data_IF_867381531897
#
_entry.id   IF_867381531897
#
_cell.length_a   1.000
_cell.length_b   1.000
_cell.length_c   1.000
_cell.angle_alpha   90.00
_cell.angle_beta   90.00
_cell.angle_gamma   90.00
#
_symmetry.space_group_name_H-M   'P 1'
#
loop_
_entity.id
_entity.type
_entity.pdbx_description
1 polymer ?
#
# COMPACT_ATOMS: atom_id res chain seq x y z
N UNK A 1 -6.54 32.51 -9.05
CA UNK A 1 -5.76 31.33 -9.17
C UNK A 1 -5.79 29.94 -8.96
N UNK A 2 -4.66 29.85 -7.53
CA UNK A 2 -4.54 29.34 -6.51
C UNK A 2 -5.13 28.31 -6.86
N UNK A 3 -6.43 28.47 -5.95
CA UNK A 3 -7.60 27.45 -5.55
C UNK A 3 -8.13 26.70 -6.64
N UNK A 4 -8.47 27.45 -7.79
CA UNK A 4 -8.93 26.86 -9.17
C UNK A 4 -8.03 25.12 -9.60
N UNK A 5 -6.72 25.78 -9.48
CA UNK A 5 -5.37 24.96 -10.03
C UNK A 5 -5.09 24.08 -9.17
N UNK A 6 -5.20 24.34 -7.61
CA UNK A 6 -5.26 22.95 -7.07
C UNK A 6 -6.78 21.83 -7.04
N UNK A 7 -7.61 23.02 -6.92
CA UNK A 7 -9.03 21.95 -7.21
C UNK A 7 -8.92 20.95 -8.76
N UNK A 8 -8.47 21.74 -9.74
CA UNK A 8 -8.23 20.84 -11.18
C UNK A 8 -7.17 19.75 -10.57
N UNK A 9 -6.09 19.55 -9.89
CA UNK A 9 -5.26 19.04 -10.01
C UNK A 9 -5.99 17.72 -8.81
N UNK A 10 -6.88 18.08 -8.05
CA UNK A 10 -7.24 17.10 -7.26
C UNK A 10 -8.71 16.30 -8.18
N UNK A 11 -9.07 16.80 -9.14
CA UNK A 11 -10.43 15.95 -9.69
C UNK A 11 -9.86 15.66 -11.12
N UNK A 12 -8.64 15.86 -10.96
CA UNK A 12 -7.67 15.23 -12.07
C UNK A 12 -7.22 13.09 -11.22
N UNK A 13 -7.45 12.67 -12.37
CA UNK A 13 -7.78 10.99 -11.70
C UNK A 13 -6.26 10.73 -11.94
N UNK A 14 -5.81 9.76 -10.81
CA UNK A 14 -4.34 8.89 -10.61
C UNK A 14 -4.12 7.81 -11.60
N UNK A 15 -3.21 7.93 -12.49
CA UNK A 15 -2.90 7.06 -13.22
C UNK A 15 -1.48 6.68 -13.49
N UNK A 16 -0.90 5.53 -13.94
CA UNK A 16 0.26 5.74 -15.07
C UNK A 16 0.22 6.42 -15.92
N UNK A 17 1.18 7.54 -15.77
CA UNK A 17 0.71 8.33 -17.62
C UNK A 17 1.94 7.87 -18.04
N UNK A 18 2.88 6.89 -18.26
CA UNK A 18 3.39 6.10 -18.87
C UNK A 18 2.30 4.86 -19.91
N UNK A 19 1.51 4.59 -19.60
CA UNK A 19 0.46 3.99 -21.05
C UNK A 19 0.02 4.87 -21.41
N UNK A 20 0.21 5.30 -23.02
CA UNK A 20 -1.15 5.61 -23.70
C UNK A 20 -2.78 5.74 -22.92
N UNK A 21 -3.37 6.55 -23.19
CA UNK A 21 -4.64 6.76 -23.21
C UNK A 21 -5.18 5.70 -24.08
N UNK A 22 -6.43 5.13 -23.77
CA UNK A 22 -7.30 4.48 -24.34
C UNK A 22 -7.57 4.91 -25.98
N UNK A 23 -8.20 4.54 -27.03
CA UNK A 23 -8.73 5.29 -28.30
C UNK A 23 -9.76 6.23 -27.82
N UNK A 24 -10.20 5.90 -26.89
CA UNK A 24 -11.04 7.93 -26.57
C UNK A 24 -10.46 8.81 -25.67
N UNK A 25 -9.15 8.56 -25.42
CA UNK A 25 -8.42 9.90 -24.52
C UNK A 25 -8.96 9.47 -23.07
N UNK A 26 -9.40 8.45 -22.29
CA UNK A 26 -9.67 8.20 -21.55
C UNK A 26 -8.29 7.45 -20.37
N UNK A 27 -8.37 7.39 -18.99
CA UNK A 27 -7.04 7.01 -18.56
C UNK A 27 -7.54 5.38 -18.46
N UNK A 28 -6.58 4.43 -19.50
CA UNK A 28 -6.87 3.23 -18.86
C UNK A 28 -7.08 2.42 -18.09
N UNK A 29 -5.97 2.77 -17.13
CA UNK A 29 -5.69 2.09 -15.66
C UNK A 29 -5.90 2.82 -14.38
N UNK A 30 -6.16 2.54 -13.62
CA UNK A 30 -6.14 2.92 -12.05
C UNK A 30 -5.14 2.50 -11.48
N UNK A 31 -4.14 2.75 -10.63
CA UNK A 31 -3.27 2.11 -10.08
C UNK A 31 -3.43 1.13 -8.70
N UNK A 32 -4.56 1.85 -8.34
CA UNK A 32 -5.71 0.74 -7.07
C UNK A 32 -6.23 -0.44 -7.37
N UNK A 33 -5.99 -0.37 -9.19
CA UNK A 33 -6.71 -2.20 -9.51
C UNK A 33 -5.71 -2.72 -9.68
N UNK A 34 -4.16 -2.89 -9.47
CA UNK A 34 -3.26 -3.33 -9.28
C UNK A 34 -2.60 -3.51 -7.25
N UNK A 35 -2.37 -2.81 -7.07
CA UNK A 35 -2.15 -2.54 -5.66
C UNK A 35 -3.32 -3.07 -4.58
N UNK A 36 -4.11 -2.40 -4.84
CA UNK A 36 -5.33 -2.43 -3.81
C UNK A 36 -6.01 -0.83 -3.01
N UNK A 37 -6.92 -1.03 -2.33
CA UNK A 37 -7.48 0.58 -2.18
C UNK A 37 -6.39 0.88 -1.24
N UNK A 38 -6.05 1.90 -1.06
CA UNK A 38 -4.53 3.21 -0.78
C UNK A 38 -4.95 2.82 1.01
N UNK A 39 -6.34 3.12 1.41
CA UNK A 39 -6.81 3.28 2.48
C UNK A 39 -6.39 1.59 3.45
N UNK A 40 -6.92 0.65 3.00
CA UNK A 40 -6.02 -0.92 2.85
C UNK A 40 -4.88 -0.94 3.46
N UNK A 41 -4.08 -0.42 2.16
CA UNK A 41 -2.48 -0.42 2.39
C UNK A 41 -1.74 0.27 3.98
N UNK A 42 -2.66 1.49 3.36
CA UNK A 42 -2.21 2.72 4.87
C UNK A 42 -2.55 2.03 6.12
N UNK A 43 -3.63 1.20 6.39
CA UNK A 43 -4.12 0.47 7.15
C UNK A 43 -3.24 -0.66 7.54
N UNK A 44 -2.86 -1.48 6.66
CA UNK A 44 -2.19 -2.58 6.85
C UNK A 44 -0.53 -2.16 6.85
N UNK A 45 -0.37 -0.78 6.17
CA UNK A 45 1.51 -0.38 6.27
C UNK A 45 1.29 -0.23 8.23
N UNK A 46 0.88 0.63 8.49
CA UNK A 46 0.55 1.22 10.11
C UNK A 46 0.59 0.33 11.07
N UNK A 47 -0.19 -0.48 11.23
CA UNK A 47 -0.76 -1.94 12.01
C UNK A 47 0.42 -2.82 11.92
N UNK A 48 1.45 -2.94 10.94
CA UNK A 48 2.38 -3.66 10.80
C UNK A 48 3.14 -3.12 11.57
N UNK A 49 3.89 -2.14 11.02
CA UNK A 49 4.91 -1.22 10.83
C UNK A 49 5.45 -0.98 12.81
N UNK A 50 4.29 -0.05 12.82
CA UNK A 50 4.20 0.50 14.22
C UNK A 50 3.76 -0.48 15.48
N UNK A 51 3.12 -1.62 14.80
CA UNK A 51 2.34 -2.28 16.09
C UNK A 51 3.06 -3.78 16.33
N UNK A 52 3.90 -4.26 14.87
CA UNK A 52 4.68 -5.62 14.63
C UNK A 52 3.45 -6.34 14.86
N UNK A 53 2.12 -6.40 13.91
CA UNK A 53 0.68 -6.87 14.17
C UNK A 53 0.69 -8.13 13.11
N UNK A 54 0.87 -9.30 14.07
CA UNK A 54 1.06 -10.89 12.68
C UNK A 54 -0.28 -10.88 11.76
N UNK A 55 0.00 -10.84 10.51
CA UNK A 55 -0.99 -11.65 9.94
C UNK A 55 -2.66 -11.52 10.19
N UNK A 56 -3.24 -12.57 10.87
CA UNK A 56 -3.91 -13.19 11.30
C UNK A 56 -4.54 -12.30 12.22
N UNK A 57 -4.09 -11.30 12.99
CA UNK A 57 -4.64 -10.62 13.73
C UNK A 57 -5.29 -9.16 13.18
N UNK A 58 -4.30 -8.64 12.01
CA UNK A 58 -4.51 -8.06 11.15
C UNK A 58 -5.93 -8.14 10.74
N UNK A 59 -5.73 -9.07 10.16
CA UNK A 59 -7.01 -9.57 9.00
C UNK A 59 -8.28 -9.16 10.05
N UNK A 60 -7.91 -10.02 10.88
CA UNK A 60 -9.43 -10.09 11.90
C UNK A 60 -10.06 -8.43 12.95
N UNK A 61 -8.80 -7.30 12.95
CA UNK A 61 -9.17 -5.68 12.87
C UNK A 61 -9.83 -5.43 11.48
N UNK A 62 -8.99 -5.85 10.59
CA UNK A 62 -9.43 -4.82 9.51
C UNK A 62 -10.71 -5.17 9.16
N UNK A 63 -11.27 -6.71 9.47
CA UNK A 63 -12.40 -6.88 8.69
C UNK A 63 -13.77 -6.41 9.83
N UNK A 64 -13.55 -5.82 10.73
CA UNK A 64 -14.18 -4.83 12.06
C UNK A 64 -14.20 -3.48 11.65
N UNK A 65 -13.21 -3.00 11.39
CA UNK A 65 -13.03 -1.54 10.78
C UNK A 65 -13.45 -1.09 9.91
N UNK A 66 -13.56 -2.00 8.62
CA UNK A 66 -13.86 -1.75 7.26
C UNK A 66 -15.48 -2.57 6.90
N UNK A 67 -16.15 -3.33 7.88
CA UNK A 67 -17.38 -4.08 7.89
C UNK A 67 -18.19 -3.56 7.16
N UNK A 68 -17.97 -1.98 6.47
CA UNK A 68 -19.33 -1.31 6.33
C UNK A 68 -19.05 -1.56 4.53
N UNK A 69 -17.80 -1.60 4.22
CA UNK A 69 -17.19 -0.87 2.70
C UNK A 69 -17.02 -2.14 2.13
N UNK A 70 -16.23 -3.47 2.99
CA UNK A 70 -15.49 -4.45 2.17
C UNK A 70 -15.42 -5.97 3.28
N UNK A 71 -15.90 -7.03 2.25
CA UNK A 71 -15.84 -8.08 2.95
C UNK A 71 -14.36 -8.52 3.00
N UNK A 72 -14.32 -9.67 3.92
CA UNK A 72 -13.27 -10.77 4.57
C UNK A 72 -12.56 -10.96 3.45
N UNK A 73 -13.20 -11.45 2.34
CA UNK A 73 -12.19 -11.78 0.96
C UNK A 73 -11.48 -11.18 0.48
N UNK A 74 -12.21 -10.02 0.62
CA UNK A 74 -11.82 -8.76 -0.27
C UNK A 74 -10.79 -8.00 0.49
N UNK A 75 -10.33 -8.14 2.06
CA UNK A 75 -9.51 -8.35 2.87
C UNK A 75 -8.74 -8.96 2.83
N UNK A 76 -8.39 -10.06 3.08
CA UNK A 76 -7.69 -11.11 2.75
C UNK A 76 -6.75 -10.97 1.53
N UNK A 77 -7.42 -10.59 0.46
CA UNK A 77 -6.93 -10.63 -0.65
C UNK A 77 -5.85 -9.48 -1.02
N UNK A 78 -5.94 -8.41 -0.05
CA UNK A 78 -5.34 -7.04 -0.66
C UNK A 78 -3.80 -7.16 0.36
N UNK A 79 -4.44 -8.03 1.55
CA UNK A 79 -3.70 -8.32 2.51
C UNK A 79 -2.63 -9.24 2.02
N UNK A 80 -3.08 -10.11 1.34
CA UNK A 80 -1.71 -11.12 0.71
C UNK A 80 -0.87 -10.25 -0.13
N UNK A 81 -1.78 -9.53 -1.03
CA UNK A 81 -1.14 -8.32 -1.90
C UNK A 81 0.00 -7.57 -1.36
N UNK A 82 -0.79 -7.16 -0.46
CA UNK A 82 0.45 -6.27 0.42
C UNK A 82 1.34 -6.87 1.37
N UNK A 83 1.56 -8.46 1.47
CA UNK A 83 2.77 -8.94 2.57
C UNK A 83 3.64 -9.17 1.13
N UNK A 84 3.09 -9.91 0.01
CA UNK A 84 3.91 -10.54 -1.08
C UNK A 84 4.83 -8.97 -1.98
N UNK A 85 4.21 -7.78 -2.30
CA UNK A 85 4.99 -6.88 -2.67
C UNK A 85 5.60 -6.16 -1.38
N UNK A 86 5.20 -6.06 -0.36
CA UNK A 86 5.97 -5.45 0.82
C UNK A 86 7.42 -5.62 0.86
N UNK A 87 7.53 -7.74 1.03
CA UNK A 87 8.83 -8.39 0.99
C UNK A 87 9.83 -8.40 -0.36
N UNK A 88 8.81 -8.32 -1.97
CA UNK A 88 9.75 -8.53 -2.81
C UNK A 88 10.12 -6.97 -3.18
N UNK A 89 9.71 -6.53 -3.04
CA UNK A 89 10.15 -4.78 -3.58
C UNK A 89 11.01 -3.98 -2.22
N UNK A 90 11.76 -4.56 -1.47
CA UNK A 90 12.25 -4.51 0.13
C UNK A 90 13.46 -3.96 -0.66
N UNK A 91 13.96 -4.63 -1.74
CA UNK A 91 15.38 -3.89 -2.89
C UNK A 91 15.13 -2.47 -2.81
N UNK A 92 13.81 -2.04 -3.05
CA UNK A 92 14.02 -0.56 -3.65
C UNK A 92 13.90 0.50 -2.41
N UNK A 93 13.40 -0.21 -1.59
CA UNK A 93 13.96 0.44 -0.24
C UNK A 93 15.52 0.98 0.27
N UNK A 94 16.15 -0.10 -0.21
CA UNK A 94 17.34 0.02 0.10
C UNK A 94 18.12 0.85 0.17
N UNK A 95 18.02 1.60 -1.34
CA UNK A 95 18.64 2.48 -1.76
C UNK A 95 17.79 3.88 -2.10
N UNK A 96 17.37 4.60 -1.11
CA UNK A 96 16.37 5.51 -1.39
C UNK A 96 16.94 6.72 -1.46
N UNK A 97 16.59 8.05 -1.89
CA UNK A 97 17.50 9.32 -1.20
C UNK A 97 16.49 9.86 -0.08
N UNK A 98 17.63 10.50 0.31
CA UNK A 98 17.21 11.08 1.63
C UNK A 98 15.88 12.50 1.57
N UNK A 99 15.16 12.21 3.08
CA UNK A 99 14.01 12.80 2.93
C UNK A 99 13.75 12.91 4.26
N UNK A 100 12.80 13.54 4.67
CA UNK A 100 12.76 13.65 6.01
C UNK A 100 11.43 12.88 6.68
N UNK A 101 11.48 11.93 7.50
CA UNK A 101 10.31 11.22 8.70
C UNK A 101 9.39 12.57 8.72
N UNK A 102 8.19 11.99 8.15
CA UNK A 102 6.26 13.00 8.88
C UNK A 102 5.87 11.64 9.32
N UNK A 103 5.43 12.21 9.94
CA UNK A 103 4.44 11.04 10.75
C UNK A 103 5.43 10.16 12.02
N UNK A 104 4.63 9.19 12.37
CA UNK A 104 4.55 7.99 13.45
C UNK A 104 6.01 6.83 12.64
N UNK A 105 5.97 6.99 11.55
CA UNK A 105 6.33 5.45 10.98
C UNK A 105 7.14 6.19 9.44
N UNK A 106 8.23 5.45 9.33
CA UNK A 106 9.11 5.80 8.10
C UNK A 106 9.60 4.24 7.54
N UNK A 107 9.60 4.34 6.10
CA UNK A 107 10.45 3.01 5.10
C UNK A 107 11.81 3.49 4.95
N UNK A 108 12.69 3.94 5.62
CA UNK A 108 13.98 4.26 5.72
C UNK A 108 14.56 3.06 5.67
N UNK A 109 15.85 2.87 5.33
CA UNK A 109 16.82 1.88 5.64
C UNK A 109 17.11 2.01 6.86
N UNK A 110 17.93 4.01 6.80
CA UNK A 110 18.42 4.38 7.75
C UNK A 110 17.85 5.06 8.94
N UNK A 111 16.40 4.73 8.94
CA UNK A 111 15.34 5.20 10.11
C UNK A 111 14.85 4.15 10.68
N UNK A 112 13.08 3.88 10.54
CA UNK A 112 12.52 2.86 11.89
C UNK A 112 12.38 1.20 10.89
N UNK A 113 12.84 1.23 9.33
CA UNK A 113 12.35 -0.16 8.94
C UNK A 113 13.68 -0.51 8.25
N UNK A 114 14.39 -1.51 9.10
CA UNK A 114 15.08 -2.93 8.58
C UNK A 114 14.50 -3.98 8.59
N UNK A 115 14.97 -4.21 6.73
CA UNK A 115 14.27 -6.05 6.79
C UNK A 115 15.51 -6.16 5.57
N UNK A 116 16.03 -7.81 5.68
CA UNK A 116 17.10 -8.30 4.33
C UNK A 116 15.65 -7.86 3.07
N UNK A 117 16.39 -7.66 1.88
CA UNK A 117 16.14 -7.80 0.51
C UNK A 117 15.82 -8.79 0.14
N UNK A 118 16.10 -9.90 0.44
CA UNK A 118 15.68 -11.17 0.47
C UNK A 118 15.06 -11.73 1.57
N UNK A 119 14.09 -11.52 2.21
CA UNK A 119 13.77 -11.73 3.06
C UNK A 119 12.53 -12.89 2.50
N UNK A 120 12.03 -13.82 3.03
CA UNK A 120 10.76 -14.57 2.69
C UNK A 120 9.96 -14.30 3.27
N UNK A 121 8.63 -14.24 2.38
CA UNK A 121 6.98 -14.03 2.78
C UNK A 121 6.39 -15.51 3.40
N UNK A 122 6.80 -16.07 3.34
CA UNK A 122 5.87 -17.53 2.91
C UNK A 122 4.82 -17.64 4.76
N UNK A 123 5.78 -17.64 5.61
CA UNK A 123 5.58 -17.41 6.97
C UNK A 123 4.37 -16.62 7.20
N UNK A 124 4.07 -15.55 6.92
CA UNK A 124 3.36 -14.90 7.26
C UNK A 124 1.75 -14.68 6.14
N UNK A 125 2.45 -15.20 5.35
CA UNK A 125 1.67 -15.88 4.11
C UNK A 125 0.35 -16.98 4.59
N UNK A 126 1.08 -17.82 5.34
CA UNK A 126 0.49 -19.60 5.85
C UNK A 126 -0.21 -18.64 6.75
N UNK A 127 -0.11 -17.64 7.80
CA UNK A 127 -1.46 -16.86 8.44
C UNK A 127 -2.80 -16.96 8.10
N UNK A 128 -2.20 -16.09 7.06
CA UNK A 128 -3.64 -16.03 5.50
C UNK A 128 -4.61 -16.88 5.12
N UNK A 129 -4.09 -18.29 5.22
CA UNK A 129 -4.33 -19.50 4.52
C UNK A 129 -5.39 -19.79 5.36
#
# INVERSE_FOLDING_TARGET
>A
MLKKTLQDILDTPISPELLPPDENGDIAQKTEDSVGPYVLHDFFIFYTLRHGMPPKKLLNIAKQVFADEYDEEFIKKWLKTFYRRFFSQQFKRSCIPDGPKVGSVSLSPRGDWRMPSDADVSIWLAELE
#
